data_IF_618423831375
#
_entry.id   IF_618423831375
#
_cell.length_a   1.000
_cell.length_b   1.000
_cell.length_c   1.000
_cell.angle_alpha   90.00
_cell.angle_beta   90.00
_cell.angle_gamma   90.00
#
_symmetry.space_group_name_H-M   'P 1'
#
loop_
_entity.id
_entity.type
_entity.pdbx_description
1 polymer ?
#
# COMPACT_ATOMS: atom_id res chain seq x y z
N UNK A 1 14.04 18.22 5.19
CA UNK A 1 14.17 17.51 3.93
C UNK A 1 12.63 17.28 3.77
N UNK A 2 11.48 17.01 3.06
CA UNK A 2 10.75 16.38 2.68
C UNK A 2 10.94 15.47 1.94
N UNK A 3 10.64 14.08 2.66
CA UNK A 3 10.89 12.65 1.68
C UNK A 3 9.24 12.18 1.04
N UNK A 4 9.55 12.31 0.04
CA UNK A 4 8.84 11.67 -1.09
C UNK A 4 8.62 10.71 -1.17
N UNK A 5 7.54 10.23 -2.23
CA UNK A 5 7.21 8.72 -2.13
C UNK A 5 6.38 8.62 -4.08
N UNK A 6 7.59 8.13 -4.98
CA UNK A 6 6.65 8.09 -6.12
C UNK A 6 5.74 6.95 -6.42
N UNK A 7 5.39 6.51 -7.91
CA UNK A 7 4.61 5.92 -7.93
C UNK A 7 3.85 6.36 -8.91
N UNK A 8 3.82 5.23 -10.13
CA UNK A 8 3.36 4.98 -11.50
C UNK A 8 1.87 4.24 -11.30
N UNK A 9 0.59 5.11 -11.58
CA UNK A 9 -0.75 4.78 -11.05
C UNK A 9 -1.29 5.44 -12.05
N UNK A 10 -2.58 4.78 -12.62
CA UNK A 10 -3.78 5.24 -13.12
C UNK A 10 -4.66 6.28 -12.32
N UNK A 11 -4.49 7.03 -13.64
CA UNK A 11 -5.70 8.24 -13.35
C UNK A 11 -7.17 7.94 -13.51
N UNK A 12 -7.88 8.06 -12.44
CA UNK A 12 -9.53 7.86 -12.22
C UNK A 12 -9.96 9.54 -11.99
N UNK A 13 -10.63 10.40 -12.27
CA UNK A 13 -10.67 11.66 -12.40
C UNK A 13 -9.89 12.74 -11.86
N UNK A 14 -8.53 12.45 -12.29
CA UNK A 14 -7.55 13.23 -11.59
C UNK A 14 -7.25 12.95 -10.25
N UNK A 15 -7.46 11.84 -9.59
CA UNK A 15 -6.63 11.23 -8.49
C UNK A 15 -6.36 9.54 -9.02
N UNK A 16 -5.35 9.18 -8.41
CA UNK A 16 -4.85 7.73 -8.74
C UNK A 16 -6.02 6.83 -8.23
N UNK A 17 -6.21 5.86 -8.95
CA UNK A 17 -7.78 4.91 -9.12
C UNK A 17 -6.78 3.94 -8.01
N UNK A 18 -8.04 3.57 -7.41
CA UNK A 18 -8.13 2.53 -5.91
C UNK A 18 -8.19 1.37 -6.74
N UNK A 19 -7.59 0.54 -5.91
CA UNK A 19 -8.15 -0.82 -6.10
C UNK A 19 -6.57 -2.16 -6.36
N UNK A 20 -6.53 -3.39 -6.62
CA UNK A 20 -5.64 -4.27 -6.16
C UNK A 20 -4.86 -4.48 -7.44
N UNK A 21 -4.04 -4.10 -7.73
CA UNK A 21 -3.02 -3.61 -9.01
C UNK A 21 -1.97 -3.25 -8.42
N UNK A 22 -1.06 -3.66 -9.36
CA UNK A 22 0.32 -2.56 -9.36
C UNK A 22 0.28 -1.29 -10.46
N UNK A 23 -0.75 -1.42 -10.89
CA UNK A 23 -1.09 0.09 -11.31
C UNK A 23 -2.00 1.29 -10.88
N UNK A 24 -2.59 0.46 -9.86
CA UNK A 24 -3.77 1.44 -9.19
C UNK A 24 -3.11 1.45 -7.70
N UNK A 25 -3.81 2.34 -6.56
CA UNK A 25 -3.56 2.68 -5.24
C UNK A 25 -3.97 1.95 -4.60
N UNK A 26 -3.46 0.69 -4.33
CA UNK A 26 -3.74 -0.69 -3.95
C UNK A 26 -2.56 -1.48 -3.82
N UNK A 27 -2.65 -3.08 -3.38
CA UNK A 27 -1.75 -3.94 -3.18
C UNK A 27 -2.52 -5.34 -3.86
N UNK A 28 -1.48 -6.08 -4.95
CA UNK A 28 -1.97 -7.54 -5.11
C UNK A 28 -1.98 -8.53 -4.26
N UNK A 29 -2.95 -9.39 -3.84
CA UNK A 29 -2.88 -10.40 -3.07
C UNK A 29 -1.69 -11.45 -3.31
N UNK A 30 -0.83 -11.84 -2.67
CA UNK A 30 -0.33 -13.32 -2.99
C UNK A 30 1.29 -12.51 -3.66
N UNK A 31 1.15 -11.43 -4.08
CA UNK A 31 2.32 -10.70 -4.53
C UNK A 31 3.04 -9.77 -3.61
N UNK A 32 2.16 -8.76 -3.65
CA UNK A 32 2.25 -7.56 -3.15
C UNK A 32 2.00 -7.48 -1.77
N UNK A 33 1.39 -8.27 -1.28
CA UNK A 33 0.90 -8.59 0.25
C UNK A 33 0.52 -10.06 0.50
N UNK A 34 1.31 -10.38 1.79
CA UNK A 34 0.52 -11.95 2.39
C UNK A 34 -0.63 -11.65 3.02
N UNK A 35 -1.55 -12.47 2.73
CA UNK A 35 -2.91 -12.79 3.40
C UNK A 35 -3.14 -14.19 3.86
N UNK A 36 -3.98 -14.27 5.40
CA UNK A 36 -4.52 -15.05 5.79
C UNK A 36 -5.72 -15.79 6.22
N UNK A 37 -6.50 -16.35 5.58
CA UNK A 37 -7.73 -16.85 6.29
C UNK A 37 -7.51 -16.57 8.07
N UNK A 38 -8.49 -16.16 8.05
CA UNK A 38 -9.08 -16.04 10.10
C UNK A 38 -10.11 -16.14 10.49
N UNK A 39 -10.16 -17.02 11.54
CA UNK A 39 -11.61 -16.33 12.10
C UNK A 39 -11.98 -14.95 12.71
N UNK A 40 -13.06 -14.56 12.12
CA UNK A 40 -13.73 -13.00 12.99
C UNK A 40 -13.62 -12.89 14.53
N UNK A 41 -13.67 -14.12 15.34
CA UNK A 41 -12.91 -13.52 16.62
C UNK A 41 -11.21 -13.30 17.05
N UNK A 42 -10.68 -13.76 16.00
CA UNK A 42 -9.16 -13.13 16.43
C UNK A 42 -9.03 -11.99 16.14
N UNK A 43 -9.84 -11.02 15.72
CA UNK A 43 -8.99 -9.59 15.07
C UNK A 43 -10.38 -9.13 16.34
N UNK A 44 -9.87 -7.27 16.93
CA UNK A 44 -10.31 -6.90 17.96
C UNK A 44 -11.31 -5.94 17.27
N UNK A 45 -12.18 -4.76 18.29
CA UNK A 45 -12.66 -4.14 17.68
C UNK A 45 -12.46 -2.65 16.83
N UNK A 46 -11.46 -2.35 16.33
CA UNK A 46 -10.73 -2.16 15.76
C UNK A 46 -10.09 -2.87 14.49
N UNK A 47 -10.69 -3.95 14.27
CA UNK A 47 -10.21 -5.23 13.11
C UNK A 47 -8.18 -5.25 13.17
N UNK A 48 -7.78 -5.22 14.00
CA UNK A 48 -6.33 -5.47 14.25
C UNK A 48 -6.21 -7.12 14.91
N UNK A 49 -4.87 -7.78 14.42
CA UNK A 49 -5.27 -9.10 15.28
C UNK A 49 -4.55 -9.12 16.34
N UNK A 50 -5.55 -9.69 17.42
CA UNK A 50 -4.92 -10.02 18.79
C UNK A 50 -3.85 -10.92 19.16
N UNK A 51 -3.33 -10.77 19.99
CA UNK A 51 -2.79 -11.32 20.75
C UNK A 51 -3.34 -13.14 21.04
N UNK A 52 -2.21 -14.32 21.14
CA UNK A 52 -2.64 -15.78 20.44
C UNK A 52 -3.39 -16.05 21.83
N UNK A 53 -3.34 -15.52 23.09
CA UNK A 53 -3.91 -15.67 24.26
C UNK A 53 -5.63 -15.36 24.48
N UNK A 54 -5.61 -14.36 23.75
CA UNK A 54 -6.61 -13.45 23.16
C UNK A 54 -7.79 -14.04 21.97
N UNK A 55 -6.96 -14.69 21.17
CA UNK A 55 -7.85 -15.04 20.57
C UNK A 55 -9.00 -16.18 20.58
N UNK A 56 -10.25 -16.04 20.20
CA UNK A 56 -11.45 -16.97 20.09
C UNK A 56 -11.96 -17.41 18.96
N UNK A 57 -12.12 -18.53 18.46
CA UNK A 57 -12.08 -19.16 17.76
C UNK A 57 -13.33 -19.47 17.17
N UNK A 58 -14.34 -18.08 16.76
CA UNK A 58 -15.64 -17.68 16.31
C UNK A 58 -15.76 -16.93 15.09
N UNK A 59 -16.81 -17.03 14.49
CA UNK A 59 -17.21 -16.01 13.26
C UNK A 59 -16.55 -16.39 12.33
N UNK A 60 -16.53 -15.76 10.96
CA UNK A 60 -16.60 -16.16 9.53
C UNK A 60 -15.26 -16.22 9.41
N UNK A 61 -14.64 -16.87 8.49
CA UNK A 61 -13.21 -16.89 8.13
C UNK A 61 -13.20 -15.73 7.11
N UNK A 62 -12.17 -14.46 7.23
CA UNK A 62 -11.78 -13.23 7.27
C UNK A 62 -10.32 -13.04 6.41
N UNK A 63 -10.29 -12.36 5.60
CA UNK A 63 -8.85 -11.88 5.08
C UNK A 63 -8.02 -11.10 5.50
N UNK A 64 -7.05 -11.73 6.47
CA UNK A 64 -5.98 -10.76 7.34
C UNK A 64 -4.85 -10.55 6.24
N UNK A 65 -4.19 -9.60 6.22
CA UNK A 65 -2.88 -8.57 5.77
C UNK A 65 -2.13 -8.76 6.91
N UNK A 66 -0.89 -9.71 6.36
CA UNK A 66 0.25 -9.98 7.81
C UNK A 66 1.32 -9.00 7.62
N UNK A 67 1.27 -8.26 8.93
CA UNK A 67 2.45 -7.41 8.74
C UNK A 67 4.37 -8.08 8.54
N UNK A 68 4.56 -7.64 7.33
CA UNK A 68 5.94 -8.37 7.76
C UNK A 68 6.77 -6.90 6.90
N UNK A 69 7.28 -7.73 5.80
CA UNK A 69 7.75 -6.10 5.01
C UNK A 69 7.29 -5.86 3.65
N UNK A 70 6.49 -6.79 3.45
CA UNK A 70 5.78 -6.50 2.21
C UNK A 70 4.92 -5.13 1.80
N UNK A 71 4.51 -4.77 0.95
CA UNK A 71 2.99 -3.77 0.79
C UNK A 71 2.93 -3.23 -0.67
N UNK A 72 2.08 -2.06 -0.53
CA UNK A 72 2.17 -1.50 -2.00
C UNK A 72 3.59 -0.45 -2.20
N UNK A 73 4.85 -1.20 -3.56
CA UNK A 73 5.67 -0.42 -3.79
C UNK A 73 5.63 1.15 -4.04
N UNK A 74 6.23 1.63 -3.73
CA UNK A 74 6.93 3.07 -4.49
C UNK A 74 8.28 3.36 -4.23
N UNK A 75 8.83 4.52 -4.59
CA UNK A 75 10.68 4.69 -5.23
C UNK A 75 10.54 5.98 -4.40
N UNK A 76 11.71 6.10 -4.12
CA UNK A 76 12.49 7.37 -3.40
C UNK A 76 12.58 8.39 -4.39
N UNK A 77 12.31 7.79 -5.35
CA UNK A 77 12.96 9.18 -6.84
C UNK A 77 12.04 8.59 -8.24
N UNK A 78 12.21 9.61 -8.75
CA UNK A 78 11.55 8.81 -10.60
C UNK A 78 12.52 8.04 -11.18
N UNK A 79 13.63 8.37 -10.43
CA UNK A 79 14.62 7.67 -11.46
C UNK A 79 14.97 5.98 -11.03
N UNK A 80 14.44 6.00 -10.16
CA UNK A 80 14.51 4.86 -8.91
C UNK A 80 13.23 4.01 -9.34
N UNK A 81 12.35 4.20 -10.10
CA UNK A 81 11.43 3.51 -10.94
C UNK A 81 11.69 2.87 -11.70
N UNK A 82 11.02 1.29 -11.93
CA UNK A 82 11.23 0.73 -13.11
C UNK A 82 11.08 1.17 -14.14
N UNK A 83 11.23 1.30 -15.65
CA UNK A 83 10.85 1.75 -17.18
C UNK A 83 9.77 1.65 -17.14
N UNK A 84 8.61 0.21 -16.51
CA UNK A 84 7.78 -0.07 -17.10
C UNK A 84 6.96 0.93 -16.44
N UNK A 85 7.14 1.19 -15.04
CA UNK A 85 6.25 2.46 -14.28
C UNK A 85 6.62 3.71 -14.45
N UNK A 86 7.09 4.00 -14.77
CA UNK A 86 8.05 5.48 -15.60
C UNK A 86 7.65 5.90 -16.93
N UNK A 87 6.84 7.24 -17.13
CA UNK A 87 5.86 8.00 -17.88
C UNK A 87 7.64 7.70 -19.09
N UNK A 88 7.24 8.86 -20.46
CA UNK A 88 8.15 8.22 -21.36
C UNK A 88 9.25 9.81 -21.17
N UNK A 89 8.19 10.74 -20.79
CA UNK A 89 8.87 12.21 -20.43
C UNK A 89 10.16 12.02 -19.35
N UNK A 90 9.97 11.27 -18.68
CA UNK A 90 11.17 10.20 -17.49
C UNK A 90 11.80 9.37 -17.82
N UNK A 91 12.04 9.35 -19.30
CA UNK A 91 12.52 8.53 -19.82
C UNK A 91 12.65 6.89 -19.23
N UNK A 92 11.27 6.62 -19.64
CA UNK A 92 10.64 5.34 -19.02
C UNK A 92 9.84 4.82 -20.40
N UNK A 93 8.88 3.52 -20.12
CA UNK A 93 7.93 3.22 -21.23
C UNK A 93 6.41 2.83 -20.74
N UNK A 94 6.24 3.20 -19.28
CA UNK A 94 4.82 3.30 -17.97
C UNK A 94 3.93 4.46 -19.15
N UNK A 95 2.54 3.57 -19.27
CA UNK A 95 1.39 4.18 -19.76
C UNK A 95 1.02 5.23 -18.36
N UNK A 96 0.71 5.04 -17.39
CA UNK A 96 0.43 5.72 -16.32
C UNK A 96 1.17 6.65 -15.95
N UNK A 97 0.45 8.38 -15.28
CA UNK A 97 0.40 9.39 -14.80
C UNK A 97 1.86 9.19 -13.56
N UNK A 98 2.74 9.73 -13.50
CA UNK A 98 3.27 9.42 -12.19
C UNK A 98 2.85 9.99 -11.00
N UNK A 99 2.91 10.06 -10.04
CA UNK A 99 2.07 10.62 -8.89
C UNK A 99 3.32 10.19 -7.73
N UNK A 100 3.62 11.12 -6.59
CA UNK A 100 4.00 11.46 -5.29
C UNK A 100 3.53 11.52 -4.26
N UNK A 101 3.43 11.47 -3.30
CA UNK A 101 3.42 11.43 -2.14
C UNK A 101 4.23 11.89 -0.96
N UNK A 102 3.65 12.83 -0.02
CA UNK A 102 5.05 13.12 1.07
C UNK A 102 5.09 12.02 2.42
N UNK A 103 5.55 11.48 3.10
CA UNK A 103 5.96 10.54 3.53
C UNK A 103 5.23 10.75 5.04
N UNK A 104 5.09 12.28 5.60
CA UNK A 104 4.41 12.35 6.57
C UNK A 104 2.33 11.91 6.50
N UNK A 105 1.92 11.74 5.18
CA UNK A 105 0.68 11.22 4.58
C UNK A 105 0.54 9.41 4.97
N UNK A 106 1.74 8.94 4.95
CA UNK A 106 1.92 7.82 5.26
C UNK A 106 1.91 7.82 7.00
N UNK A 107 0.43 7.35 7.34
CA UNK A 107 0.77 7.23 8.88
C UNK A 107 -0.90 6.41 9.43
N UNK A 108 -1.03 6.74 10.59
CA UNK A 108 -2.23 5.64 11.22
C UNK A 108 -2.09 4.17 10.61
N UNK A 109 -2.72 3.73 9.71
CA UNK A 109 -2.80 1.83 9.76
C UNK A 109 -1.78 1.91 8.82
N UNK A 110 -0.94 2.37 7.80
CA UNK A 110 0.39 2.08 7.05
C UNK A 110 1.67 2.34 7.88
N UNK A 111 2.70 1.70 7.21
CA UNK A 111 4.23 2.21 7.57
C UNK A 111 4.92 2.12 6.19
N UNK A 112 6.12 3.22 5.95
CA UNK A 112 6.76 3.07 5.47
C UNK A 112 8.10 2.15 5.22
N UNK A 113 8.16 0.93 4.83
CA UNK A 113 9.58 0.31 5.25
C UNK A 113 10.43 0.30 3.65
N UNK A 114 11.41 0.81 4.49
CA UNK A 114 12.52 0.80 3.15
C UNK A 114 13.46 -0.31 2.55
N UNK A 115 13.61 -0.99 2.07
CA UNK A 115 14.27 -2.14 1.65
C UNK A 115 15.03 -1.99 0.85
N UNK A 116 15.49 -1.26 0.34
CA UNK A 116 16.96 -1.01 -0.39
C UNK A 116 17.08 0.34 -0.69
N UNK A 117 18.25 1.34 -1.47
CA UNK A 117 18.66 2.81 -1.77
C UNK A 117 17.35 3.29 -1.85
N UNK A 118 16.55 2.34 -2.84
CA UNK A 118 15.84 3.10 -3.73
C UNK A 118 13.89 2.26 -3.56
N UNK A 119 13.54 1.66 -3.03
CA UNK A 119 12.44 1.04 -3.37
C UNK A 119 12.09 1.26 -1.42
N UNK A 120 10.47 1.24 -1.40
CA UNK A 120 9.95 1.30 0.21
C UNK A 120 8.97 0.70 -0.33
N UNK A 121 8.43 -0.39 0.33
CA UNK A 121 7.19 -1.01 0.70
C UNK A 121 5.96 0.18 1.49
N UNK A 122 4.88 0.40 1.24
CA UNK A 122 3.59 0.59 2.41
C UNK A 122 2.84 -0.15 2.60
N UNK A 123 3.34 -0.51 4.12
CA UNK A 123 2.53 -1.58 4.40
C UNK A 123 2.09 -1.41 5.76
N UNK A 124 0.74 -2.80 5.47
CA UNK A 124 0.46 -2.79 6.99
C UNK A 124 0.80 -2.11 8.42
N UNK A 125 0.77 -1.33 9.63
CA UNK A 125 1.00 -1.28 10.33
C UNK A 125 1.47 -1.63 11.58
N UNK A 126 0.58 -2.99 11.65
CA UNK A 126 -0.23 -4.37 12.26
C UNK A 126 -0.77 -4.96 11.63
N UNK A 127 -0.37 -6.23 11.95
CA UNK A 127 -1.13 -7.83 11.20
C UNK A 127 -2.63 -7.24 11.50
N UNK A 128 -3.53 -6.99 10.70
CA UNK A 128 -4.90 -6.01 10.04
C UNK A 128 -6.04 -6.85 9.85
N UNK A 129 -6.92 -6.80 9.62
CA UNK A 129 -8.16 -6.96 8.38
C UNK A 129 -7.49 -6.34 6.91
N UNK A 130 -7.65 -7.26 5.65
CA UNK A 130 -7.42 -6.82 4.64
C UNK A 130 -7.98 -5.71 4.21
N UNK A 131 -9.49 -5.53 4.69
CA UNK A 131 -10.39 -4.43 3.83
C UNK A 131 -9.49 -3.45 4.48
N UNK A 132 -9.69 -3.00 5.75
CA UNK A 132 -8.68 -1.88 6.81
C UNK A 132 -7.61 -1.33 6.36
N UNK A 133 -6.81 -2.48 5.93
CA UNK A 133 -5.17 -1.80 5.02
C UNK A 133 -5.76 -1.30 3.51
N UNK A 134 -6.86 -2.06 3.11
CA UNK A 134 -6.74 -1.21 1.63
C UNK A 134 -7.40 0.16 1.95
N UNK A 135 -8.60 0.74 3.07
CA UNK A 135 -9.38 1.81 3.74
C UNK A 135 -8.12 2.31 3.60
N UNK A 136 -6.91 1.96 4.33
CA UNK A 136 -5.98 3.11 5.05
C UNK A 136 -5.20 3.37 3.40
N UNK A 137 -5.18 2.54 2.72
CA UNK A 137 -4.09 3.08 1.31
C UNK A 137 -5.51 4.37 0.38
N UNK A 138 -6.57 3.81 0.49
CA UNK A 138 -7.44 4.59 -0.06
C UNK A 138 -7.61 6.05 0.27
N UNK A 139 -7.69 5.92 2.02
CA UNK A 139 -7.80 7.07 2.65
C UNK A 139 -6.75 8.30 1.98
N UNK A 140 -5.59 7.64 1.59
CA UNK A 140 -4.15 8.30 0.89
C UNK A 140 -4.51 9.03 -0.32
N UNK A 141 -5.50 8.68 -0.94
CA UNK A 141 -5.41 9.23 -2.42
C UNK A 141 -5.58 10.86 -2.79
N UNK A 142 -6.31 11.27 -1.59
CA UNK A 142 -6.41 13.01 -1.85
C UNK A 142 -4.85 13.78 -1.69
N UNK A 143 -3.74 13.20 -1.10
CA UNK A 143 -2.63 13.54 -0.71
C UNK A 143 -1.44 13.26 -1.96
N UNK A 144 -2.01 11.95 -2.78
CA UNK A 144 -1.30 11.94 -4.20
C UNK A 144 -1.28 13.14 -4.89
N UNK A 145 0.07 13.72 -5.27
CA UNK A 145 0.06 14.51 -6.44
C UNK A 145 0.67 14.06 -7.54
N UNK A 146 -0.01 14.40 -8.55
CA UNK A 146 0.76 14.68 -10.10
C UNK A 146 1.71 15.59 -10.38
N UNK A 147 2.97 14.61 -10.87
CA UNK A 147 3.90 15.28 -11.42
C UNK A 147 4.59 14.97 -12.82
N UNK A 148 3.91 14.69 -13.21
CA UNK A 148 3.47 14.52 -14.66
C UNK A 148 3.20 15.69 -15.69
#
# INVERSE_FOLDING_TARGET
>A
MVKLYYRGMMDENGKPKIGRSARLLGVRIGIDINVEQMPLGYLDQQDYLLPESERKFRGELVSVAIKDTKGMSVSLSIEGLPATRKPAKFGGIGKDPLWEIDDSNINGDLLAFQDSPTHVSILPRVTMLLEKYELALANTQNYWQRVD
#
